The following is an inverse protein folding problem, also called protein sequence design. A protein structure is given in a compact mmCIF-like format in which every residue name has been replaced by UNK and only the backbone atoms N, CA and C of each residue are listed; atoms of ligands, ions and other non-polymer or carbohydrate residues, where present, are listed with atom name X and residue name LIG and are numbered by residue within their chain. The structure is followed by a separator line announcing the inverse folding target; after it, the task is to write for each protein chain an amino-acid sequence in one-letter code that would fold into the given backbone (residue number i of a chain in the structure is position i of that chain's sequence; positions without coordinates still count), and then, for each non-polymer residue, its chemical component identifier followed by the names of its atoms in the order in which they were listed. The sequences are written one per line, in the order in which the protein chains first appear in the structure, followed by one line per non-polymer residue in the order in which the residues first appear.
data_IF_871081711387
#
_entry.id   IF_871081711387
#
_cell.length_a   1.000
_cell.length_b   1.000
_cell.length_c   1.000
_cell.angle_alpha   90.00
_cell.angle_beta   90.00
_cell.angle_gamma   90.00
#
_symmetry.space_group_name_H-M   'P 1'
#
loop_
_entity.id
_entity.type
_entity.pdbx_description
1 polymer ?
#
# COMPACT_ATOMS: atom_id res chain seq x y z
N UNK A 1 -8.41 21.61 -21.31
CA UNK A 1 -9.55 21.42 -21.27
C UNK A 1 -10.21 21.53 -19.49
N UNK A 2 -10.76 22.58 -18.88
CA UNK A 2 -11.01 22.50 -17.50
C UNK A 2 -11.16 20.92 -16.87
N UNK A 3 -10.98 20.72 -15.54
CA UNK A 3 -10.85 19.16 -14.89
C UNK A 3 -12.30 19.21 -15.29
N UNK A 4 -13.22 17.96 -14.94
CA UNK A 4 -14.78 17.42 -15.00
C UNK A 4 -15.01 18.06 -13.49
N UNK A 5 -16.35 18.07 -13.61
CA UNK A 5 -16.97 18.31 -12.08
C UNK A 5 -18.48 17.52 -12.13
N UNK A 6 -18.35 17.09 -10.58
CA UNK A 6 -19.23 15.91 -10.67
C UNK A 6 -18.66 14.68 -10.61
N UNK A 7 -17.48 14.13 -10.40
CA UNK A 7 -16.68 13.09 -10.70
C UNK A 7 -17.32 12.09 -9.38
N UNK A 8 -17.89 10.76 -9.93
CA UNK A 8 -18.36 10.14 -8.66
C UNK A 8 -18.08 8.55 -9.34
N UNK A 9 -17.76 7.55 -8.81
CA UNK A 9 -17.87 6.60 -9.08
C UNK A 9 -17.47 5.40 -7.76
N UNK A 10 -17.69 4.05 -7.72
CA UNK A 10 -17.30 3.12 -6.85
C UNK A 10 -16.09 3.01 -6.23
N UNK A 11 -16.03 3.31 -5.30
CA UNK A 11 -14.06 2.91 -5.15
C UNK A 11 -14.51 1.39 -5.05
N UNK A 12 -13.10 0.98 -6.02
CA UNK A 12 -12.65 -0.48 -6.18
C UNK A 12 -12.69 -1.30 -5.10
N UNK A 13 -13.40 -2.42 -5.19
CA UNK A 13 -14.10 -3.27 -4.40
C UNK A 13 -12.89 -4.62 -4.04
N UNK A 14 -11.95 -4.57 -4.96
CA UNK A 14 -11.09 -5.45 -5.10
C UNK A 14 -10.27 -5.80 -4.11
N UNK A 15 -10.29 -6.64 -3.34
CA UNK A 15 -9.62 -6.76 -2.35
C UNK A 15 -8.09 -7.47 -2.43
N UNK A 16 -7.65 -8.08 -3.59
CA UNK A 16 -6.64 -8.66 -3.82
C UNK A 16 -6.32 -7.88 -5.33
N UNK A 17 -5.45 -7.82 -5.66
CA UNK A 17 -4.44 -7.39 -6.99
C UNK A 17 -3.36 -8.75 -7.07
N UNK A 18 -3.36 -9.03 -8.31
CA UNK A 18 -2.30 -10.26 -8.74
C UNK A 18 -0.92 -9.46 -8.63
N UNK A 19 -0.38 -8.79 -7.19
CA UNK A 19 0.78 -8.21 -7.64
C UNK A 19 1.84 -9.32 -7.89
N UNK A 20 2.83 -8.61 -9.19
CA UNK A 20 4.02 -9.40 -9.49
C UNK A 20 5.28 -9.36 -8.37
N UNK A 21 5.14 -8.90 -7.48
CA UNK A 21 6.46 -9.28 -6.22
C UNK A 21 5.79 -9.65 -4.82
N UNK A 22 6.64 -9.83 -4.09
CA UNK A 22 5.73 -10.51 -2.93
C UNK A 22 6.32 -9.51 -1.60
N UNK A 23 6.37 -8.63 -2.56
CA UNK A 23 7.12 -7.09 -1.05
C UNK A 23 6.05 -6.69 0.02
N UNK A 24 6.80 -6.45 0.94
CA UNK A 24 5.97 -6.58 2.61
C UNK A 24 5.96 -5.15 2.80
N UNK A 25 4.98 -4.42 3.66
CA UNK A 25 5.04 -2.61 3.60
C UNK A 25 5.82 -2.91 5.50
N UNK A 26 6.69 -2.27 5.72
CA UNK A 26 7.41 -2.55 7.17
C UNK A 26 7.49 -0.97 7.48
N UNK A 27 6.60 -0.95 9.00
CA UNK A 27 7.09 0.58 9.05
C UNK A 27 7.89 0.96 9.86
N UNK A 28 9.47 0.70 10.16
CA UNK A 28 10.51 0.63 9.98
C UNK A 28 11.44 1.36 8.62
N UNK A 29 10.48 0.74 7.93
CA UNK A 29 11.31 1.48 6.05
C UNK A 29 10.24 2.22 5.84
N UNK A 30 9.12 2.60 6.19
CA UNK A 30 8.46 3.03 5.26
C UNK A 30 8.06 4.92 5.41
N UNK A 31 7.57 5.58 4.55
CA UNK A 31 7.49 7.13 4.92
C UNK A 31 6.25 7.05 3.73
N UNK A 32 5.33 7.53 4.52
CA UNK A 32 3.49 7.98 3.93
C UNK A 32 3.75 9.42 3.28
N UNK A 33 3.33 8.78 1.85
CA UNK A 33 2.73 10.00 0.91
C UNK A 33 1.38 10.35 0.42
N UNK A 34 1.14 11.33 1.17
CA UNK A 34 -0.31 12.12 0.50
C UNK A 34 -0.30 12.93 -0.03
N UNK A 35 -0.33 12.37 -1.71
CA UNK A 35 -0.31 13.26 -2.89
C UNK A 35 -1.21 14.01 -3.32
N UNK A 36 -0.75 15.25 -3.55
CA UNK A 36 -1.33 16.20 -4.19
C UNK A 36 -3.51 16.47 -4.05
N UNK A 37 -3.77 16.70 -2.48
CA UNK A 37 -4.78 16.32 -1.74
C UNK A 37 -5.34 17.82 -1.57
N UNK A 38 -4.93 18.98 -2.85
CA UNK A 38 -5.33 20.13 -3.03
C UNK A 38 -7.07 20.70 -3.12
N UNK A 39 -7.26 21.15 -2.48
CA UNK A 39 -8.51 21.49 -3.05
C UNK A 39 -9.21 21.66 -4.74
N UNK A 40 -8.25 21.79 -5.17
CA UNK A 40 -8.34 22.43 -6.73
C UNK A 40 -8.55 20.60 -7.16
N UNK A 41 -7.49 19.68 -6.76
CA UNK A 41 -7.98 18.98 -7.45
C UNK A 41 -9.54 17.79 -6.44
N UNK A 42 -9.54 17.88 -5.25
CA UNK A 42 -10.53 17.20 -4.47
C UNK A 42 -11.79 17.62 -4.41
N UNK A 43 -11.90 19.17 -5.23
CA UNK A 43 -13.41 19.75 -5.07
C UNK A 43 -14.35 18.90 -6.49
N UNK A 44 -13.75 18.81 -7.29
CA UNK A 44 -14.21 17.57 -8.34
C UNK A 44 -14.87 16.90 -8.19
N UNK A 45 -15.00 15.96 -7.09
CA UNK A 45 -15.47 15.27 -6.88
C UNK A 45 -16.89 15.39 -5.92
N UNK A 46 -17.93 14.75 -6.26
CA UNK A 46 -19.18 14.51 -5.80
C UNK A 46 -19.67 14.63 -4.71
N UNK A 47 -19.96 15.41 -3.82
CA UNK A 47 -19.89 15.54 -2.12
C UNK A 47 -20.83 14.58 -1.63
N UNK A 48 -22.10 13.82 -2.32
CA UNK A 48 -23.04 12.98 -1.89
C UNK A 48 -22.89 11.72 -2.74
N UNK A 49 -21.46 11.29 -3.09
CA UNK A 49 -21.02 10.57 -3.84
C UNK A 49 -20.03 9.55 -2.33
N UNK A 50 -19.96 8.23 -2.26
CA UNK A 50 -19.53 7.38 -1.22
C UNK A 50 -18.26 7.45 -2.10
N UNK A 51 -17.78 7.99 -2.81
CA UNK A 51 -16.29 8.07 -3.17
C UNK A 51 -15.06 8.78 -2.59
N UNK A 52 -15.95 10.28 -2.44
CA UNK A 52 -15.11 10.97 -1.66
C UNK A 52 -15.01 10.73 0.04
N UNK A 53 -15.80 10.73 0.75
CA UNK A 53 -15.64 10.29 2.29
C UNK A 53 -14.93 9.09 2.11
N UNK A 54 -15.01 8.08 1.37
CA UNK A 54 -14.38 7.03 1.52
C UNK A 54 -13.05 7.30 1.23
N UNK A 55 -12.29 7.57 0.28
CA UNK A 55 -10.91 7.97 -0.20
C UNK A 55 -10.54 9.07 1.49
N UNK A 56 -11.20 10.21 1.57
CA UNK A 56 -10.73 11.23 2.90
C UNK A 56 -10.52 10.24 3.91
N UNK A 57 -11.83 8.98 4.14
CA UNK A 57 -11.71 9.21 5.73
C UNK A 57 -10.35 7.85 5.55
N UNK A 58 -10.38 6.81 4.47
CA UNK A 58 -9.02 5.81 4.42
C UNK A 58 -7.62 6.37 4.47
N UNK A 59 -7.22 8.07 4.02
CA UNK A 59 -6.09 8.45 4.29
C UNK A 59 -6.24 9.30 5.54
N UNK A 60 -7.38 9.55 6.15
CA UNK A 60 -7.05 10.08 7.50
C UNK A 60 -6.68 8.59 8.61
N UNK A 61 -7.40 7.53 8.44
CA UNK A 61 -7.09 6.49 8.91
C UNK A 61 -5.35 5.91 9.04
N UNK A 62 -5.29 6.18 7.44
CA UNK A 62 -3.46 5.66 7.07
C UNK A 62 -2.49 6.67 7.91
N UNK A 63 -2.73 8.03 8.10
CA UNK A 63 -2.38 8.90 8.87
C UNK A 63 -2.37 8.49 10.20
N UNK A 64 -3.08 8.44 10.69
CA UNK A 64 -3.22 7.85 12.07
C UNK A 64 -1.82 6.80 12.55
N UNK A 65 -2.58 5.78 11.78
CA UNK A 65 -1.77 4.60 12.19
C UNK A 65 -0.15 4.59 11.91
N UNK A 66 0.15 5.80 10.83
CA UNK A 66 1.48 6.51 10.56
C UNK A 66 1.93 6.92 11.86
N UNK A 67 1.18 7.77 12.36
CA UNK A 67 1.77 8.66 13.51
C UNK A 67 2.13 7.48 14.28
N UNK A 68 1.11 6.67 14.66
CA UNK A 68 0.96 5.50 16.20
C UNK A 68 2.29 4.96 15.67
N UNK A 69 3.10 4.39 14.54
CA UNK A 69 4.22 3.66 14.24
C UNK A 69 5.25 4.72 14.22
N UNK A 70 5.00 6.23 14.48
CA UNK A 70 6.56 6.75 13.94
C UNK A 70 6.81 6.87 12.37
N UNK A 71 5.76 6.82 11.50
CA UNK A 71 6.08 6.69 10.20
C UNK A 71 6.28 7.93 9.56
N UNK A 72 7.01 8.49 9.59
CA UNK A 72 7.11 10.41 8.39
C UNK A 72 5.91 10.38 7.80
N UNK A 73 5.42 11.49 7.69
CA UNK A 73 4.40 11.53 6.47
C UNK A 73 4.71 13.10 5.80
N UNK A 74 5.05 12.56 4.54
CA UNK A 74 5.10 13.67 3.68
C UNK A 74 3.98 14.00 2.38
N UNK A 75 3.73 15.62 2.27
CA UNK A 75 2.90 15.97 1.46
C UNK A 75 3.54 16.71 0.23
N UNK A 76 2.74 16.31 -1.16
CA UNK A 76 3.15 17.15 -2.07
C UNK A 76 1.68 17.86 -2.19
N UNK A 77 1.89 19.06 -2.78
CA UNK A 77 1.11 20.15 -3.78
C UNK A 77 1.94 20.69 -4.89
N UNK A 78 1.21 20.97 -5.59
CA UNK A 78 1.41 22.05 -7.12
C UNK A 78 1.39 23.00 -7.11
N UNK A 79 2.53 23.85 -7.07
CA UNK A 79 2.95 24.77 -6.98
C UNK A 79 2.19 25.86 -8.44
N UNK A 80 0.95 26.08 -8.74
CA UNK A 80 0.53 26.39 -10.11
C UNK A 80 0.86 27.45 -10.83
N UNK A 81 1.47 28.59 -9.96
CA UNK A 81 2.48 29.44 -11.02
C UNK A 81 3.74 29.09 -11.64
N UNK A 82 4.60 27.84 -10.85
CA UNK A 82 5.28 27.44 -11.37
C UNK A 82 5.15 26.53 -12.62
N UNK A 83 4.14 25.60 -12.48
CA UNK A 83 3.59 24.94 -13.35
C UNK A 83 3.91 25.33 -14.40
N UNK A 84 3.13 26.62 -14.96
CA UNK A 84 2.66 26.81 -15.72
C UNK A 84 3.74 28.07 -16.73
N UNK A 85 4.61 28.50 -15.75
CA UNK A 85 5.57 28.86 -16.66
C UNK A 85 6.63 28.16 -16.73
N UNK A 86 7.33 27.04 -16.32
CA UNK A 86 7.88 25.96 -16.53
C UNK A 86 7.89 25.41 -18.00
N UNK A 87 6.22 24.96 -17.26
CA UNK A 87 5.76 23.98 -18.09
C UNK A 87 4.26 24.46 -19.12
N UNK A 88 4.51 25.16 -20.35
CA UNK A 88 3.55 25.75 -20.46
C UNK A 88 2.77 24.67 -21.31
N UNK A 89 2.76 23.73 -21.69
CA UNK A 89 2.00 22.45 -22.54
C UNK A 89 1.36 21.49 -21.38
N UNK A 90 1.45 21.75 -19.76
CA UNK A 90 0.29 21.23 -19.10
C UNK A 90 -0.85 22.25 -18.87
N UNK A 91 -0.56 23.26 -19.26
CA UNK A 91 -1.69 24.44 -19.38
C UNK A 91 -2.93 24.32 -20.24
N UNK A 92 -2.34 23.72 -21.40
CA UNK A 92 -3.14 22.79 -22.99
C UNK A 92 -4.01 21.73 -22.39
N UNK A 93 -3.77 20.80 -20.93
CA UNK A 93 -4.45 20.05 -20.68
C UNK A 93 -5.33 20.18 -19.47
N UNK A 94 -4.98 21.06 -18.42
CA UNK A 94 -5.31 21.31 -16.88
C UNK A 94 -6.26 23.01 -17.29
N UNK A 95 -5.76 23.83 -17.90
CA UNK A 95 -6.30 25.16 -18.09
C UNK A 95 -6.15 25.50 -16.32
N UNK A 96 -5.09 25.95 -15.93
CA UNK A 96 -4.62 26.33 -14.40
C UNK A 96 -5.05 27.81 -14.72
N UNK A 97 -5.51 28.73 -15.38
CA UNK A 97 -5.89 30.23 -15.23
C UNK A 97 -6.82 30.31 -13.93
N UNK A 98 -6.34 31.45 -13.62
CA UNK A 98 -7.52 31.92 -12.07
C UNK A 98 -7.97 31.05 -11.26
N UNK A 99 -6.48 30.36 -11.03
CA UNK A 99 -7.38 29.70 -9.30
C UNK A 99 -7.23 30.22 -8.38
N UNK A 100 -7.95 30.19 -7.68
CA UNK A 100 -8.34 31.06 -6.45
C UNK A 100 -7.68 30.08 -5.12
N UNK A 101 -7.10 31.33 -4.49
CA UNK A 101 -6.09 31.27 -3.06
C UNK A 101 -6.39 29.96 -2.40
N UNK A 102 -7.44 29.51 -2.02
CA UNK A 102 -8.20 28.66 -0.74
C UNK A 102 -8.53 27.32 -1.79
N UNK A 103 -8.33 27.30 -2.97
CA UNK A 103 -8.18 26.19 -4.25
C UNK A 103 -6.78 25.50 -3.81
N UNK A 104 -5.72 26.21 -3.89
CA UNK A 104 -4.57 26.03 -3.70
C UNK A 104 -3.95 25.12 -2.44
N UNK A 105 -4.61 25.71 -1.05
CA UNK A 105 -5.23 24.61 -0.11
C UNK A 105 -4.77 23.53 -0.05
N UNK A 106 -4.41 22.42 0.60
CA UNK A 106 -4.36 20.99 1.21
C UNK A 106 -5.79 21.11 1.55
N UNK A 107 -7.29 20.28 1.30
CA UNK A 107 -8.39 19.95 2.45
C UNK A 107 -7.74 19.63 3.92
N UNK A 108 -9.14 20.33 4.51
CA UNK A 108 -8.67 20.50 5.54
C UNK A 108 -8.96 18.98 6.91
N UNK A 109 -9.54 17.75 5.84
CA UNK A 109 -9.70 16.64 5.92
C UNK A 109 -8.60 15.60 6.40
N UNK A 110 -7.46 16.51 5.66
CA UNK A 110 -6.41 15.35 5.66
C UNK A 110 -4.93 16.26 5.87
N UNK A 111 -5.27 17.80 6.32
CA UNK A 111 -4.41 18.34 6.67
C UNK A 111 -2.58 18.11 7.26
N UNK A 112 -1.62 18.83 6.99
CA UNK A 112 -1.07 18.60 7.05
C UNK A 112 -0.91 19.28 8.76
N UNK A 113 -0.02 18.31 9.58
CA UNK A 113 0.55 18.98 11.22
C UNK A 113 1.76 19.33 11.24
N UNK A 114 1.99 19.58 12.44
CA UNK A 114 3.10 19.86 12.77
C UNK A 114 4.26 18.51 12.73
N UNK A 115 5.28 18.70 12.17
CA UNK A 115 6.26 17.55 11.72
C UNK A 115 5.89 16.66 10.54
N UNK A 116 5.19 17.11 10.10
CA UNK A 116 4.93 16.57 8.83
C UNK A 116 5.63 17.50 7.74
N UNK A 117 5.80 16.83 6.56
CA UNK A 117 6.90 17.39 5.59
C UNK A 117 6.00 17.70 4.23
N UNK A 118 6.17 18.97 3.43
CA UNK A 118 5.58 19.44 2.60
C UNK A 118 6.62 19.57 1.31
N UNK A 119 6.04 19.44 0.17
CA UNK A 119 7.13 19.32 -0.52
C UNK A 119 6.03 19.86 -1.95
N UNK A 120 7.22 21.30 -2.05
CA UNK A 120 7.02 21.76 -3.37
C UNK A 120 6.80 21.16 -5.08
N UNK A 121 5.98 20.99 -6.03
CA UNK A 121 6.00 20.21 -7.18
C UNK A 121 5.74 21.29 -8.29
N UNK A 122 6.11 20.92 -9.39
CA UNK A 122 6.33 21.52 -10.75
C UNK A 122 5.61 20.22 -11.60
N UNK A 123 5.52 19.04 -11.64
CA UNK A 123 5.14 17.57 -12.56
C UNK A 123 4.59 17.14 -11.91
N UNK A 124 4.10 15.61 -12.83
CA UNK A 124 3.30 15.04 -12.11
C UNK A 124 3.88 14.00 -10.60
N UNK A 125 5.00 13.60 -10.83
CA UNK A 125 5.75 12.55 -10.11
C UNK A 125 6.24 13.49 -9.02
N UNK A 126 6.12 13.06 -8.03
CA UNK A 126 6.82 13.82 -6.17
C UNK A 126 8.26 13.16 -6.51
N UNK A 127 8.58 12.34 -7.59
CA UNK A 127 10.04 11.81 -7.52
C UNK A 127 10.71 11.82 -8.28
N UNK A 128 10.51 13.70 -9.28
CA UNK A 128 10.71 13.79 -10.26
C UNK A 128 12.47 15.13 -9.88
N UNK A 129 11.93 15.66 -8.62
CA UNK A 129 12.62 16.75 -8.08
C UNK A 129 13.23 14.88 -6.93
N UNK A 130 15.04 15.39 -6.64
CA UNK A 130 15.30 14.31 -5.62
C UNK A 130 14.83 14.57 -4.43
N UNK A 131 14.52 15.91 -3.98
CA UNK A 131 14.04 16.32 -2.69
C UNK A 131 13.33 14.84 -1.65
N UNK A 132 12.24 14.12 -2.43
CA UNK A 132 11.87 13.48 -1.63
C UNK A 132 12.83 11.74 -1.48
N UNK A 133 13.01 11.64 -2.28
CA UNK A 133 14.60 10.42 -2.18
C UNK A 133 15.61 11.22 -1.56
N UNK A 134 15.99 12.23 -1.21
CA UNK A 134 17.14 12.23 -0.01
C UNK A 134 16.56 12.71 0.86
N UNK A 135 15.45 12.52 1.64
CA UNK A 135 14.27 12.92 2.49
C UNK A 135 14.16 11.61 3.12
N UNK A 136 13.71 10.04 2.24
CA UNK A 136 13.71 9.03 2.28
C UNK A 136 15.01 8.19 3.00
N UNK A 137 15.86 8.79 1.98
CA UNK A 137 17.71 7.96 2.44
C UNK A 137 18.49 9.47 3.69
N UNK A 138 18.07 10.46 4.26
CA UNK A 138 18.14 10.75 5.25
C UNK A 138 17.64 10.74 6.77
N UNK A 139 15.85 9.98 6.38
CA UNK A 139 15.93 8.98 7.14
C UNK A 139 15.70 7.67 7.49
N UNK A 140 17.02 6.71 6.58
CA UNK A 140 17.18 5.73 6.48
C UNK A 140 16.31 4.40 6.11
N UNK A 141 14.93 5.36 5.14
CA UNK A 141 13.92 4.91 4.91
C UNK A 141 14.07 4.53 3.51
N UNK A 142 12.99 3.85 2.80
CA UNK A 142 13.26 3.01 0.85
C UNK A 142 11.87 2.24 0.55
N UNK A 143 11.11 2.45 1.82
CA UNK A 143 9.55 2.02 1.51
C UNK A 143 9.17 3.40 1.15
N UNK A 144 8.24 3.34 0.07
CA UNK A 144 7.11 4.88 -0.14
C UNK A 144 5.47 4.28 -0.33
N UNK A 145 4.78 4.65 0.92
CA UNK A 145 3.29 4.39 0.95
C UNK A 145 2.39 5.50 0.51
N UNK A 146 1.69 5.33 -0.89
CA UNK A 146 1.48 6.19 -1.61
C UNK A 146 -0.38 6.14 -1.61
N UNK A 147 -0.74 7.54 -1.29
CA UNK A 147 -2.12 7.60 -1.34
C UNK A 147 -2.72 9.03 -1.91
N UNK A 148 -3.78 9.58 -2.15
CA UNK A 148 -4.20 11.11 -3.02
C UNK A 148 -4.89 10.54 -4.14
N UNK A 149 -4.52 11.98 -5.08
CA UNK A 149 -4.87 12.26 -6.10
C UNK A 149 -3.47 12.50 -7.53
N UNK A 150 -3.72 12.32 -8.39
CA UNK A 150 -5.06 10.93 -9.41
C UNK A 150 -4.21 10.00 -9.62
N UNK A 151 -4.98 8.82 -9.61
CA UNK A 151 -4.62 7.61 -9.66
C UNK A 151 -3.62 6.91 -10.50
N UNK A 152 -3.96 7.13 -11.48
CA UNK A 152 -3.51 7.21 -13.14
C UNK A 152 -2.14 8.15 -13.55
N UNK A 153 -2.32 8.99 -12.86
CA UNK A 153 -1.40 10.21 -13.17
C UNK A 153 0.00 10.40 -11.95
N UNK A 154 -0.52 11.31 -11.13
CA UNK A 154 0.46 11.85 -10.23
C UNK A 154 1.32 10.52 -9.30
N UNK A 155 0.08 9.65 -9.19
CA UNK A 155 0.33 8.68 -7.99
C UNK A 155 1.24 7.16 -8.73
N UNK A 156 0.50 7.10 -10.10
CA UNK A 156 1.51 5.70 -10.90
C UNK A 156 2.38 6.17 -11.07
N UNK A 157 2.83 7.56 -11.60
CA UNK A 157 3.92 7.83 -12.15
C UNK A 157 5.03 8.38 -11.09
N UNK A 158 4.73 8.56 -9.70
CA UNK A 158 5.39 8.50 -8.47
C UNK A 158 5.82 7.16 -8.51
N UNK A 159 5.54 6.17 -8.19
CA UNK A 159 5.00 4.84 -8.43
C UNK A 159 6.62 4.09 -9.18
N UNK A 160 6.38 4.25 -10.32
CA UNK A 160 7.15 4.51 -11.53
C UNK A 160 8.97 4.95 -11.35
N UNK A 161 8.72 6.33 -10.73
CA UNK A 161 9.98 6.80 -10.96
C UNK A 161 10.71 6.39 -9.19
N UNK A 162 9.75 6.09 -8.33
CA UNK A 162 10.05 5.59 -6.88
C UNK A 162 11.10 4.48 -7.55
N UNK A 163 10.48 3.52 -8.33
CA UNK A 163 11.30 2.07 -8.67
C UNK A 163 12.51 2.23 -9.28
N UNK A 164 12.58 3.22 -10.01
CA UNK A 164 13.97 3.38 -10.86
C UNK A 164 14.92 4.52 -9.83
N UNK A 165 14.64 4.77 -8.77
CA UNK A 165 14.92 5.13 -7.31
C UNK A 165 15.83 4.15 -6.37
N UNK A 166 15.57 2.82 -6.92
CA UNK A 166 15.08 1.96 -5.95
C UNK A 166 14.41 1.66 -4.44
N UNK A 167 13.39 2.46 -4.67
CA UNK A 167 12.22 2.60 -3.58
C UNK A 167 11.48 1.71 -3.87
N UNK A 168 10.92 0.66 -3.09
CA UNK A 168 9.76 0.23 -3.28
C UNK A 168 8.52 0.49 -3.11
N UNK A 169 7.68 1.03 -3.66
CA UNK A 169 6.29 1.85 -3.33
C UNK A 169 5.02 0.93 -3.71
N UNK A 170 4.05 1.04 -2.37
CA UNK A 170 3.05 0.80 -2.15
C UNK A 170 1.70 1.64 -2.30
N UNK A 171 1.04 1.45 -3.57
CA UNK A 171 -0.47 2.09 -3.64
C UNK A 171 -1.69 1.32 -3.14
N UNK A 172 -1.76 2.45 -2.50
CA UNK A 172 -3.06 2.12 -1.77
C UNK A 172 -4.30 1.87 -2.14
N UNK A 173 -4.87 0.92 -2.78
CA UNK A 173 -5.90 1.11 -3.66
C UNK A 173 -7.68 1.91 -3.22
N UNK A 174 -7.39 2.00 -2.23
CA UNK A 174 -8.84 2.66 -1.69
C UNK A 174 -8.56 3.73 -0.56
N UNK A 175 -7.72 4.34 -0.92
CA UNK A 175 -6.62 5.28 -0.37
C UNK A 175 -6.53 6.45 -1.70
N UNK A 176 -6.58 6.43 -2.79
CA UNK A 176 -6.26 6.78 -4.16
C UNK A 176 -7.60 7.15 -4.83
N UNK A 177 -8.08 8.54 -5.75
CA UNK A 177 -8.77 8.01 -6.82
C UNK A 177 -8.19 8.65 -8.12
N UNK A 178 -9.58 8.92 -9.24
CA UNK A 178 -9.55 9.50 -10.14
C UNK A 178 -10.44 9.90 -10.97
N UNK A 179 -10.04 10.30 -12.11
CA UNK A 179 -11.24 11.00 -12.97
C UNK A 179 -12.41 10.21 -13.28
N UNK A 180 -11.78 8.58 -13.68
CA UNK A 180 -12.88 7.76 -13.81
C UNK A 180 -12.84 6.49 -13.27
N UNK A 181 -14.12 5.52 -12.83
CA UNK A 181 -13.78 4.55 -12.74
C UNK A 181 -12.62 3.34 -13.11
N UNK A 182 -12.78 3.86 -14.48
CA UNK A 182 -11.22 2.92 -15.39
C UNK A 182 -10.12 3.87 -15.07
N UNK A 183 -9.92 4.73 -15.40
CA UNK A 183 -8.56 5.55 -15.21
C UNK A 183 -8.06 4.97 -13.42
N UNK A 184 -8.95 4.59 -12.42
CA UNK A 184 -8.44 4.39 -11.05
C UNK A 184 -8.01 2.52 -11.51
N UNK A 185 -8.60 1.92 -11.94
CA UNK A 185 -8.42 0.44 -12.38
C UNK A 185 -7.21 0.46 -13.38
N UNK A 186 -6.80 1.14 -14.03
CA UNK A 186 -5.63 1.20 -15.10
C UNK A 186 -4.45 1.97 -14.07
N UNK A 187 -4.66 2.35 -13.20
CA UNK A 187 -3.43 2.58 -12.46
C UNK A 187 -2.97 1.46 -11.81
N UNK A 188 -4.11 1.23 -11.12
CA UNK A 188 -3.74 -0.37 -10.30
C UNK A 188 -3.41 -1.29 -10.83
N UNK A 189 -4.05 -1.87 -11.81
CA UNK A 189 -3.40 -2.88 -12.64
C UNK A 189 -2.01 -2.51 -13.24
N UNK A 190 -1.65 -1.53 -13.78
CA UNK A 190 -0.52 -0.93 -14.13
C UNK A 190 0.78 -1.27 -13.38
N UNK A 191 0.32 -0.56 -11.64
CA UNK A 191 1.32 -0.77 -10.63
C UNK A 191 1.49 -2.42 -10.50
N UNK A 192 0.12 -2.99 -10.32
CA UNK A 192 0.37 -4.53 -9.69
C UNK A 192 1.41 -5.38 -10.51
N UNK A 193 1.15 -5.07 -11.73
CA UNK A 193 2.22 -5.92 -13.24
C UNK A 193 3.76 -5.38 -13.27
N UNK A 194 3.81 -4.03 -13.36
CA UNK A 194 4.94 -3.48 -13.61
C UNK A 194 5.92 -2.99 -12.92
N UNK A 195 5.42 -2.07 -12.21
CA UNK A 195 5.94 -1.13 -11.26
C UNK A 195 5.93 -0.71 -9.21
N UNK A 196 5.04 -1.44 -8.98
CA UNK A 196 4.92 -1.49 -7.52
C UNK A 196 4.19 -2.21 -6.98
N UNK A 197 3.74 -2.41 -5.68
CA UNK A 197 2.98 -3.07 -5.09
C UNK A 197 1.60 -2.55 -4.79
N UNK A 198 0.13 -3.06 -5.13
CA UNK A 198 -0.71 -2.54 -4.76
C UNK A 198 -1.12 -3.28 -3.38
N UNK A 199 -1.77 -2.60 -2.71
CA UNK A 199 -2.10 -2.62 -0.86
C UNK A 199 -3.49 -2.24 -0.45
N UNK A 200 -4.50 -2.55 0.29
CA UNK A 200 -5.71 -1.57 0.78
C UNK A 200 -5.46 -1.43 2.04
N UNK A 201 -6.14 -0.31 2.52
CA UNK A 201 -6.23 0.25 3.73
C UNK A 201 -6.15 -0.70 4.98
N UNK A 202 -7.40 -1.77 4.64
CA UNK A 202 -7.49 -2.79 5.73
C UNK A 202 -5.92 -3.62 5.91
N UNK A 203 -5.22 -3.93 4.77
CA UNK A 203 -3.84 -4.44 4.89
C UNK A 203 -3.10 -3.76 5.35
N UNK A 204 -2.40 -2.32 5.49
CA UNK A 204 -1.94 -1.15 6.00
C UNK A 204 -2.14 -1.23 7.19
N UNK A 205 -3.44 -1.06 7.64
CA UNK A 205 -3.74 -1.23 9.26
C UNK A 205 -3.46 -2.43 10.25
N UNK A 206 -3.85 -3.65 9.57
CA UNK A 206 -3.79 -4.68 9.71
C UNK A 206 -2.94 -5.88 8.84
N UNK A 207 -1.48 -5.32 9.25
CA UNK A 207 -0.98 -6.20 8.11
C UNK A 207 -0.79 -7.75 8.96
N UNK A 208 -0.75 -8.35 7.28
CA UNK A 208 -0.99 -10.17 7.72
C UNK A 208 0.70 -10.38 8.20
N UNK A 209 1.09 -11.31 8.88
CA UNK A 209 2.43 -11.77 9.30
C UNK A 209 2.69 -12.60 7.90
N UNK A 210 4.06 -12.28 7.58
CA UNK A 210 4.69 -12.99 6.52
C UNK A 210 4.52 -14.59 7.04
N UNK A 211 4.39 -15.42 6.47
CA UNK A 211 4.34 -16.44 6.22
C UNK A 211 5.85 -17.36 5.88
N UNK A 212 6.41 -17.61 6.57
CA UNK A 212 8.52 -17.63 6.55
C UNK A 212 8.61 -18.41 7.05
N UNK A 213 9.57 -19.87 6.90
CA UNK A 213 10.42 -20.81 7.84
C UNK A 213 9.85 -20.42 9.07
N UNK A 214 10.54 -19.17 9.29
CA UNK A 214 11.14 -18.74 10.67
C UNK A 214 9.49 -18.27 11.74
N UNK A 215 8.34 -17.72 11.06
CA UNK A 215 7.22 -18.03 11.37
C UNK A 215 6.37 -19.42 11.43
N UNK A 216 6.99 -20.08 10.34
CA UNK A 216 6.22 -21.60 11.05
C UNK A 216 6.86 -22.18 12.37
N UNK A 217 8.12 -22.00 12.34
CA UNK A 217 9.35 -22.14 13.58
C UNK A 217 8.56 -21.96 15.09
N UNK A 218 8.43 -20.71 14.75
CA UNK A 218 7.92 -19.75 16.06
C UNK A 218 6.04 -19.95 16.35
N UNK A 219 5.47 -20.06 15.17
CA UNK A 219 3.90 -20.24 15.80
C UNK A 219 4.09 -22.08 16.16
N UNK A 220 4.47 -23.06 15.68
CA UNK A 220 4.91 -24.59 15.90
C UNK A 220 5.31 -24.77 17.83
N UNK A 221 6.76 -23.72 17.69
CA UNK A 221 7.01 -23.32 19.21
C UNK A 221 6.42 -22.88 20.23
N UNK A 222 5.09 -21.92 19.84
CA UNK A 222 4.06 -21.13 20.75
C UNK A 222 2.98 -22.13 21.06
N UNK A 223 2.99 -23.42 20.40
CA UNK A 223 1.78 -24.05 20.21
C UNK A 223 2.01 -25.44 21.01
N UNK A 224 3.63 -25.42 21.29
CA UNK A 224 4.05 -26.35 22.04
C UNK A 224 4.28 -25.71 24.05
N UNK A 225 3.99 -26.81 24.88
CA UNK A 225 3.95 -26.07 25.92
C UNK A 225 5.61 -26.41 26.54
N UNK A 226 6.07 -26.48 26.24
CA UNK A 226 8.27 -26.66 26.46
C UNK A 226 8.67 -26.50 24.84
N UNK A 227 9.05 -25.37 25.16
CA UNK A 227 9.46 -24.68 23.74
C UNK A 227 11.27 -24.51 24.15
N UNK A 228 11.67 -26.24 23.71
CA UNK A 228 13.09 -26.84 23.12
C UNK A 228 13.08 -25.94 21.84
N UNK A 229 14.49 -25.90 21.21
CA UNK A 229 14.95 -26.42 19.87
C UNK A 229 14.41 -27.27 18.87
N UNK A 230 13.40 -27.16 17.98
CA UNK A 230 13.11 -28.45 17.59
C UNK A 230 13.65 -28.88 16.44
N UNK A 231 13.96 -30.19 16.34
CA UNK A 231 14.86 -30.44 15.13
C UNK A 231 14.04 -30.55 13.98
N UNK A 232 14.00 -29.64 12.81
CA UNK A 232 13.21 -29.65 11.76
C UNK A 232 12.81 -31.12 11.10
N UNK A 233 13.42 -32.08 11.12
CA UNK A 233 13.10 -33.36 10.50
C UNK A 233 12.39 -34.57 11.95
N UNK A 234 12.28 -33.60 13.00
CA UNK A 234 11.31 -34.53 13.93
C UNK A 234 9.96 -34.61 14.30
N UNK A 235 9.70 -35.74 14.13
CA UNK A 235 8.26 -36.15 14.25
C UNK A 235 7.61 -35.16 15.14
N UNK A 236 6.61 -33.87 14.94
CA UNK A 236 6.18 -33.28 15.78
C UNK A 236 5.18 -33.82 16.77
N UNK A 237 4.44 -34.90 16.56
CA UNK A 237 3.40 -35.37 17.19
C UNK A 237 3.75 -36.36 18.22
N UNK A 238 5.15 -36.86 18.19
CA UNK A 238 5.90 -37.10 19.49
C UNK A 238 6.89 -35.87 20.16
N UNK A 239 6.57 -34.88 19.55
CA UNK A 239 6.55 -33.62 20.65
C UNK A 239 5.66 -32.86 21.31
N UNK A 240 4.29 -33.38 21.33
CA UNK A 240 3.36 -33.07 22.04
C UNK A 240 2.40 -32.09 21.23
N UNK A 241 2.63 -31.88 20.19
CA UNK A 241 1.48 -31.11 18.62
C UNK A 241 0.88 -32.50 18.47
N UNK A 242 0.09 -32.57 19.07
CA UNK A 242 -1.66 -33.13 19.02
C UNK A 242 -2.63 -32.73 17.69
N UNK A 243 -3.77 -33.40 17.38
CA UNK A 243 -4.51 -32.85 16.27
C UNK A 243 -5.16 -31.21 16.88
N UNK A 244 -5.28 -31.04 18.07
CA UNK A 244 -6.46 -29.83 18.12
C UNK A 244 -4.85 -28.28 18.28
N UNK A 245 -3.80 -28.62 18.11
CA UNK A 245 -2.84 -28.14 17.61
C UNK A 245 -2.91 -27.50 16.45
N UNK A 246 -2.86 -28.67 15.84
CA UNK A 246 -2.39 -28.83 13.99
C UNK A 246 -3.68 -28.20 13.59
N UNK A 247 -5.02 -28.10 13.94
CA UNK A 247 -6.04 -27.56 13.71
C UNK A 247 -5.86 -26.39 13.93
N UNK A 248 -5.14 -26.04 14.76
CA UNK A 248 -5.48 -24.14 15.34
C UNK A 248 -4.71 -23.43 14.27
N UNK A 249 -3.17 -24.11 14.09
CA UNK A 249 -2.11 -24.26 12.75
C UNK A 249 -2.82 -24.01 11.21
N UNK A 250 -4.08 -25.00 11.22
CA UNK A 250 -4.43 -24.71 10.14
C UNK A 250 -5.34 -23.73 9.86
N UNK A 251 -6.28 -23.39 10.69
CA UNK A 251 -6.97 -22.41 10.82
C UNK A 251 -6.83 -21.07 10.53
N UNK A 252 -5.45 -20.74 10.91
CA UNK A 252 -4.41 -19.56 11.46
C UNK A 252 -4.46 -19.32 9.79
N UNK A 253 -3.29 -20.40 9.23
CA UNK A 253 -3.08 -20.60 7.92
C UNK A 253 -3.92 -20.28 6.54
N UNK A 254 -5.34 -20.82 6.88
CA UNK A 254 -6.56 -20.37 6.29
C UNK A 254 -6.59 -19.30 5.95
N UNK A 255 -6.88 -18.09 7.26
CA UNK A 255 -6.71 -16.80 7.35
C UNK A 255 -6.34 -16.25 6.96
N UNK A 256 -5.11 -16.81 6.63
CA UNK A 256 -3.62 -16.20 6.05
C UNK A 256 -3.58 -15.80 4.39
N UNK A 257 -4.50 -16.90 3.80
CA UNK A 257 -4.99 -17.30 2.43
C UNK A 257 -4.33 -18.31 2.27
N UNK A 258 -3.66 -19.49 3.01
CA UNK A 258 -2.69 -20.10 2.54
C UNK A 258 -3.80 -21.71 2.46
N UNK A 259 -4.74 -21.79 1.82
CA UNK A 259 -5.52 -23.37 1.79
C UNK A 259 -4.53 -24.33 2.03
N UNK A 260 -5.14 -24.87 3.13
CA UNK A 260 -4.41 -26.16 3.69
C UNK A 260 -5.39 -26.85 4.46
N UNK A 261 -5.07 -28.32 4.17
CA UNK A 261 -6.02 -29.25 4.79
C UNK A 261 -4.93 -30.01 6.37
N UNK A 262 -6.19 -31.01 6.89
CA UNK A 262 -5.40 -31.35 7.91
C UNK A 262 -4.65 -32.91 7.32
N UNK A 263 -5.30 -32.95 6.66
CA UNK A 263 -4.83 -34.48 5.71
C UNK A 263 -2.91 -34.26 5.00
N UNK A 264 -2.67 -33.10 4.60
CA UNK A 264 -1.53 -32.53 4.34
C UNK A 264 -0.98 -32.69 5.27
N UNK A 265 -0.87 -32.00 6.32
CA UNK A 265 -0.02 -31.49 7.47
C UNK A 265 -0.02 -33.25 8.63
N UNK A 266 -1.47 -33.97 8.16
CA UNK A 266 -0.96 -35.03 9.11
C UNK A 266 -0.54 -36.43 8.26
N UNK A 267 0.21 -36.28 7.06
CA UNK A 267 0.65 -37.49 6.42
C UNK A 267 2.28 -37.35 6.69
N UNK A 268 2.72 -36.72 7.36
CA UNK A 268 4.72 -36.51 7.17
C UNK A 268 4.52 -35.01 8.27
N UNK A 269 4.22 -35.27 9.69
CA UNK A 269 4.24 -33.94 10.67
C UNK A 269 5.46 -33.69 11.09
N UNK A 270 6.29 -33.06 10.50
CA UNK A 270 7.97 -32.42 10.62
C UNK A 270 7.80 -31.22 10.17
N UNK A 271 8.83 -29.99 10.15
CA UNK A 271 8.67 -28.80 10.20
C UNK A 271 9.35 -28.97 8.82
N UNK A 272 10.10 -29.49 7.66
CA UNK A 272 10.93 -29.22 6.88
C UNK A 272 9.32 -29.82 5.82
N UNK A 273 9.35 -31.05 6.49
CA UNK A 273 7.81 -31.55 5.21
C UNK A 273 6.40 -30.25 5.18
N UNK A 274 6.16 -29.62 6.35
CA UNK A 274 5.28 -28.49 6.62
C UNK A 274 5.78 -27.35 5.45
N UNK A 275 6.79 -27.34 5.80
CA UNK A 275 7.39 -26.08 4.57
C UNK A 275 7.27 -26.03 3.33
N UNK A 276 7.79 -27.41 2.84
CA UNK A 276 7.45 -27.69 1.51
C UNK A 276 6.50 -27.61 1.23
N UNK A 277 5.41 -28.10 1.67
CA UNK A 277 4.14 -27.87 1.52
C UNK A 277 3.44 -26.55 1.09
N UNK A 278 3.87 -25.35 2.49
CA UNK A 278 3.89 -24.48 2.38
C UNK A 278 3.90 -23.26 1.41
N UNK A 279 5.55 -23.61 1.12
CA UNK A 279 6.25 -23.07 -0.49
C UNK A 279 5.27 -23.60 -2.02
N UNK A 280 5.08 -24.59 -1.80
CA UNK A 280 4.35 -25.15 -3.30
C UNK A 280 2.91 -24.47 -3.25
N UNK A 281 2.11 -24.57 -1.92
CA UNK A 281 1.00 -23.48 -2.17
C UNK A 281 1.08 -21.94 -2.05
N UNK A 282 2.09 -21.04 -1.67
CA UNK A 282 2.12 -20.36 -1.89
C UNK A 282 2.45 -19.81 -3.39
N UNK A 283 2.99 -20.54 -4.13
CA UNK A 283 3.75 -20.37 -5.42
C UNK A 283 2.26 -20.45 -6.82
N UNK A 284 1.51 -21.14 -6.30
CA UNK A 284 -0.14 -21.65 -6.59
C UNK A 284 -1.07 -20.28 -6.56
N UNK A 285 -0.54 -19.91 -5.59
CA UNK A 285 -1.65 -18.50 -5.03
C UNK A 285 -0.98 -17.16 -6.36
N UNK A 286 0.22 -17.59 -6.71
CA UNK A 286 0.71 -16.46 -7.78
C UNK A 286 0.64 -16.72 -9.15
N UNK A 287 0.09 -18.11 -9.87
CA UNK A 287 0.00 -18.50 -10.99
C UNK A 287 -1.69 -18.54 -11.46
N UNK A 288 -2.62 -18.23 -10.39
CA UNK A 288 -4.07 -18.06 -10.25
C UNK A 288 -4.66 -17.43 -10.11
#
# INVERSE_FOLDING_TARGET
MPLPTNVSYPMPTRTSFLNKTDWQLEANRAVLLIHDMQRYFVDIYESDSVLLPTLLGNIAKIKEWAKQKNIPVVYTQITFNTITHDHPLIEDFWGFEEIPPCSKMITSFVAPEEGDILIDKSHYSAMQSDELAQHLKELGRDQLLITGLYANLGCRITVTDALKKNIQAFLVSDAIADLSYQDHLNALNYVANYTGYVINTQTVLEPKPVVSYQWLCEKVNALLDDAKHLDPEKNLINCGFDSLRMIRLITELNQLGININYQELSNDPCLTSWWAILEEKKSVIVIG
#
